data_IF_974999561376
#
_entry.id   IF_974999561376
#
_cell.length_a   1.000
_cell.length_b   1.000
_cell.length_c   1.000
_cell.angle_alpha   90.00
_cell.angle_beta   90.00
_cell.angle_gamma   90.00
#
_symmetry.space_group_name_H-M   'P 1'
#
loop_
_entity.id
_entity.type
_entity.pdbx_description
1 polymer ?
#
# COMPACT_ATOMS: atom_id res chain seq x y z
N UNK A 1 19.25 -31.07 -1.72
CA UNK A 1 18.28 -29.98 -2.19
C UNK A 1 16.58 -30.77 -1.99
N UNK A 2 16.09 -29.46 -1.01
CA UNK A 2 14.78 -29.94 -0.47
C UNK A 2 13.90 -28.69 -1.29
N UNK A 3 12.54 -28.94 -2.00
CA UNK A 3 11.98 -27.95 -2.92
C UNK A 3 11.71 -26.86 -1.61
N UNK A 4 11.84 -25.52 -1.60
CA UNK A 4 10.81 -25.03 -0.80
C UNK A 4 9.47 -24.38 -1.12
N UNK A 5 8.42 -25.23 -0.81
CA UNK A 5 7.30 -25.12 -1.06
C UNK A 5 6.68 -24.10 -0.72
N UNK A 6 6.35 -22.63 -1.38
CA UNK A 6 5.86 -21.80 -1.03
C UNK A 6 4.15 -21.77 -0.46
N UNK A 7 4.18 -22.16 0.81
CA UNK A 7 2.76 -22.99 0.91
C UNK A 7 1.62 -21.48 0.78
N UNK A 8 1.02 -21.97 -0.16
CA UNK A 8 -0.52 -21.16 -0.32
C UNK A 8 -1.03 -21.07 0.63
N UNK A 9 -1.20 -20.36 1.69
CA UNK A 9 -2.43 -20.62 2.96
C UNK A 9 -3.41 -20.15 2.03
N UNK A 10 -4.60 -21.31 2.43
CA UNK A 10 -5.85 -21.16 1.76
C UNK A 10 -6.94 -19.96 2.59
N UNK A 11 -7.68 -19.17 1.65
CA UNK A 11 -7.54 -17.98 2.53
C UNK A 11 -9.39 -18.47 3.15
N UNK A 12 -9.85 -19.29 3.40
CA UNK A 12 -11.28 -19.37 3.71
C UNK A 12 -11.27 -18.90 5.20
N UNK A 13 -10.03 -18.21 5.76
CA UNK A 13 -10.73 -17.38 7.13
C UNK A 13 -9.72 -16.33 7.28
N UNK A 14 -10.22 -14.84 6.38
CA UNK A 14 -9.45 -13.67 7.04
C UNK A 14 -10.19 -12.99 8.09
N UNK A 15 -9.39 -12.94 9.52
CA UNK A 15 -9.62 -11.87 10.81
C UNK A 15 -8.21 -11.78 10.93
N UNK A 16 -7.72 -10.85 9.66
CA UNK A 16 -6.49 -9.74 10.10
C UNK A 16 -6.67 -8.96 9.98
N UNK A 17 -7.83 -8.05 10.08
CA UNK A 17 -8.02 -6.72 11.47
C UNK A 17 -8.83 -7.06 11.89
N UNK A 18 -8.76 -6.81 13.59
CA UNK A 18 -10.17 -7.05 14.19
C UNK A 18 -10.62 -5.39 13.90
N UNK A 19 -11.97 -5.89 13.37
CA UNK A 19 -12.78 -4.55 13.39
C UNK A 19 -13.56 -4.17 14.27
N UNK A 20 -13.09 -4.45 15.62
CA UNK A 20 -13.65 -4.09 16.83
C UNK A 20 -12.21 -3.46 17.25
N UNK A 21 -10.97 -3.20 16.82
CA UNK A 21 -9.81 -2.58 16.92
C UNK A 21 -10.39 -1.01 16.78
N UNK A 22 -9.95 -0.12 17.98
CA UNK A 22 -10.02 0.73 17.43
C UNK A 22 -9.70 1.73 16.51
N UNK A 23 -10.12 2.36 15.62
CA UNK A 23 -9.24 2.96 14.46
C UNK A 23 -8.51 3.83 14.97
N UNK A 24 -7.21 3.63 14.92
CA UNK A 24 -6.34 4.96 15.55
C UNK A 24 -6.21 5.28 13.74
N UNK A 25 -7.08 6.62 14.35
CA UNK A 25 -7.10 8.06 12.77
C UNK A 25 -5.27 8.19 13.26
N UNK A 26 -4.98 8.42 11.86
CA UNK A 26 -3.89 9.53 11.91
C UNK A 26 -3.41 10.73 12.48
N UNK A 27 -3.68 11.07 13.25
CA UNK A 27 -3.81 12.21 14.08
C UNK A 27 -2.18 12.81 14.24
N UNK A 28 -1.38 12.19 13.69
CA UNK A 28 -0.45 13.18 12.85
C UNK A 28 -0.45 13.90 12.49
N UNK A 29 -0.68 15.18 13.12
CA UNK A 29 -0.38 16.38 12.76
C UNK A 29 1.05 16.07 11.71
N UNK A 30 1.72 15.71 11.13
CA UNK A 30 2.79 15.80 10.57
C UNK A 30 2.27 17.63 9.58
N UNK A 31 2.65 18.08 10.55
CA UNK A 31 3.07 19.78 9.63
C UNK A 31 2.38 19.68 7.83
N UNK A 32 1.75 20.13 7.93
CA UNK A 32 1.02 20.20 6.37
C UNK A 32 2.48 20.88 5.24
N UNK A 33 3.21 20.09 5.20
CA UNK A 33 4.80 20.28 4.10
C UNK A 33 3.53 19.78 2.81
N UNK A 34 2.81 20.57 2.65
CA UNK A 34 2.13 20.39 1.05
C UNK A 34 3.12 19.95 0.39
N UNK A 35 3.37 18.33 -0.45
CA UNK A 35 4.34 18.16 -1.38
C UNK A 35 4.00 19.00 -2.64
N UNK A 36 5.52 19.91 -2.34
CA UNK A 36 5.76 20.18 -3.71
C UNK A 36 5.44 20.29 -5.38
N UNK A 37 5.72 20.56 -5.78
CA UNK A 37 4.90 20.40 -7.35
C UNK A 37 6.44 19.69 -8.06
N UNK A 38 7.35 20.03 -7.77
CA UNK A 38 8.34 18.91 -8.18
C UNK A 38 8.28 17.32 -7.26
N UNK A 39 7.88 17.43 -6.65
CA UNK A 39 7.70 16.20 -5.87
C UNK A 39 6.63 15.52 -5.89
N UNK A 40 5.74 16.27 -6.21
CA UNK A 40 4.41 15.44 -7.24
C UNK A 40 4.57 14.50 -8.57
N UNK A 41 5.25 15.62 -9.22
CA UNK A 41 5.55 14.99 -10.04
C UNK A 41 6.57 13.69 -10.33
N UNK A 42 7.76 13.96 -9.52
CA UNK A 42 8.82 12.82 -9.34
C UNK A 42 8.16 11.59 -9.02
N UNK A 43 7.19 11.05 -8.30
CA UNK A 43 6.02 10.47 -7.62
C UNK A 43 4.83 10.20 -8.72
N UNK A 44 4.60 11.28 -10.00
CA UNK A 44 4.33 10.53 -11.35
C UNK A 44 4.86 9.56 -11.85
N UNK A 45 6.10 10.14 -12.17
CA UNK A 45 6.65 9.69 -12.85
C UNK A 45 7.49 8.22 -13.05
N UNK A 46 7.80 7.90 -11.29
CA UNK A 46 8.30 6.80 -10.81
C UNK A 46 7.12 5.62 -10.66
N UNK A 47 6.11 6.30 -10.45
CA UNK A 47 4.70 5.49 -10.65
C UNK A 47 4.34 5.17 -12.49
N UNK A 48 4.84 5.77 -13.13
CA UNK A 48 4.65 5.45 -14.33
C UNK A 48 5.57 4.34 -14.54
N UNK A 49 6.96 4.52 -14.59
CA UNK A 49 8.09 3.49 -14.43
C UNK A 49 7.95 1.96 -14.33
N UNK A 50 7.30 2.63 -13.12
CA UNK A 50 7.10 0.78 -12.40
C UNK A 50 6.22 -0.05 -13.24
N UNK A 51 5.07 0.62 -13.38
CA UNK A 51 3.80 0.04 -14.30
C UNK A 51 4.13 -0.47 -15.36
N UNK A 52 5.37 -0.01 -16.57
CA UNK A 52 5.83 -0.62 -17.38
C UNK A 52 6.59 -1.69 -17.27
N UNK A 53 8.02 -1.67 -15.62
CA UNK A 53 8.31 -3.07 -15.55
C UNK A 53 6.99 -3.99 -15.53
N UNK A 54 6.16 -3.53 -14.81
CA UNK A 54 4.95 -4.73 -14.32
C UNK A 54 4.60 -4.96 -15.83
N UNK A 55 4.98 -4.63 -16.64
CA UNK A 55 4.26 -5.33 -18.30
C UNK A 55 3.06 -4.57 -18.71
N UNK A 56 2.46 -3.39 -17.72
CA UNK A 56 1.26 -2.78 -17.76
C UNK A 56 1.51 -1.67 -18.86
N UNK A 57 1.34 -2.01 -20.21
CA UNK A 57 1.66 -1.55 -21.04
C UNK A 57 -0.28 -1.01 -21.64
N UNK A 58 -0.55 0.35 -20.43
CA UNK A 58 -1.94 0.56 -21.21
C UNK A 58 -2.10 2.19 -20.81
N UNK A 59 -2.92 2.81 -21.60
CA UNK A 59 -3.20 3.96 -21.95
C UNK A 59 -3.69 4.77 -20.17
N UNK A 60 -3.06 4.87 -19.67
CA UNK A 60 -3.47 5.17 -18.30
C UNK A 60 -3.89 6.86 -18.43
N UNK A 61 -5.19 6.94 -18.21
CA UNK A 61 -5.91 8.55 -18.35
C UNK A 61 -5.71 8.42 -17.15
N UNK A 62 -5.95 9.84 -16.92
CA UNK A 62 -6.24 10.51 -15.09
C UNK A 62 -7.69 10.41 -14.97
N UNK A 63 -8.46 10.02 -15.55
CA UNK A 63 -9.87 9.09 -15.12
C UNK A 63 -9.55 7.89 -14.56
N UNK A 64 -8.56 7.03 -14.53
CA UNK A 64 -8.62 5.80 -14.19
C UNK A 64 -7.48 5.56 -13.29
N UNK A 65 -7.20 7.27 -12.82
CA UNK A 65 -6.47 6.91 -11.45
C UNK A 65 -7.26 7.16 -10.48
N UNK A 66 -7.30 6.61 -9.07
CA UNK A 66 -8.05 6.63 -7.80
C UNK A 66 -7.29 6.57 -6.63
N UNK A 67 -7.61 8.33 -6.03
CA UNK A 67 -6.78 8.33 -4.78
C UNK A 67 -7.51 7.64 -3.88
N UNK A 68 -6.98 7.15 -2.53
CA UNK A 68 -7.48 7.16 -1.61
C UNK A 68 -8.12 8.10 -0.71
N UNK A 69 -9.66 8.11 -0.83
CA UNK A 69 -10.21 8.76 -0.10
C UNK A 69 -10.14 8.87 1.40
N UNK A 70 -9.84 7.68 2.45
CA UNK A 70 -9.76 7.35 3.70
C UNK A 70 -8.38 6.12 4.10
N UNK A 71 -7.66 6.81 5.27
CA UNK A 71 -6.70 6.37 5.32
C UNK A 71 -6.45 6.13 6.48
N UNK A 72 -6.49 4.95 7.48
CA UNK A 72 -6.48 4.61 8.79
C UNK A 72 -4.87 3.71 9.06
N UNK A 73 -4.73 3.97 10.40
CA UNK A 73 -3.32 3.32 10.72
C UNK A 73 -4.71 2.19 11.90
N UNK A 74 -3.97 0.72 11.48
CA UNK A 74 -4.92 -0.44 12.18
C UNK A 74 -4.07 -1.26 12.77
N UNK A 75 -4.01 -1.85 14.03
CA UNK A 75 -3.32 -2.66 14.67
C UNK A 75 -4.01 -4.29 13.92
N UNK A 76 -2.81 -5.15 13.48
CA UNK A 76 -3.30 -6.26 12.43
C UNK A 76 -3.24 -7.45 13.95
N UNK A 77 -3.02 -7.11 15.61
CA UNK A 77 -2.70 -8.31 16.19
C UNK A 77 -3.63 -7.54 17.59
N UNK A 78 -4.84 -8.54 17.23
CA UNK A 78 -5.75 -8.05 19.08
C UNK A 78 -4.89 -8.33 19.57
N UNK A 79 -4.43 -7.50 20.97
CA UNK A 79 -3.73 -7.47 22.48
C UNK A 79 -2.33 -7.67 22.07
N UNK A 80 -1.05 -6.82 22.17
CA UNK A 80 -0.27 -6.95 22.56
C UNK A 80 0.17 -5.48 23.20
N UNK A 81 -0.43 -5.55 25.11
CA UNK A 81 -0.21 -4.19 25.75
C UNK A 81 1.44 -3.79 25.91
N UNK A 82 2.06 -4.67 25.37
CA UNK A 82 3.58 -4.58 25.35
C UNK A 82 4.12 -3.98 23.76
N UNK A 83 3.62 -2.82 23.10
CA UNK A 83 5.67 -1.93 22.78
C UNK A 83 5.01 -0.87 23.14
N UNK A 84 5.92 -0.49 24.70
CA UNK A 84 6.16 0.96 24.52
C UNK A 84 6.63 1.63 24.26
N UNK A 85 6.43 3.23 23.71
CA UNK A 85 6.97 4.03 23.06
C UNK A 85 8.41 3.36 22.23
N UNK A 86 8.08 3.40 21.21
CA UNK A 86 9.13 3.15 20.11
C UNK A 86 9.86 4.22 20.29
N UNK A 87 11.16 4.09 20.71
CA UNK A 87 12.26 4.85 21.06
C UNK A 87 12.73 5.31 20.08
N UNK A 88 12.46 6.51 19.82
CA UNK A 88 12.71 7.28 18.55
C UNK A 88 13.93 7.16 17.94
N UNK A 89 13.47 6.13 17.12
CA UNK A 89 14.93 5.44 16.17
C UNK A 89 15.93 6.91 15.39
N UNK A 90 16.92 7.36 16.29
CA UNK A 90 17.57 8.48 16.10
C UNK A 90 17.54 8.67 14.57
N UNK A 91 16.74 10.09 13.81
CA UNK A 91 16.90 9.99 12.37
C UNK A 91 17.92 10.27 12.37
N UNK A 92 19.23 9.91 12.27
CA UNK A 92 20.78 10.46 11.80
C UNK A 92 20.24 11.03 10.78
N UNK A 93 20.29 12.65 10.73
CA UNK A 93 20.43 13.20 9.05
C UNK A 93 21.05 12.23 8.38
N UNK A 94 20.52 11.76 7.71
CA UNK A 94 20.80 11.08 6.35
C UNK A 94 20.62 12.42 5.27
N UNK A 95 22.28 12.31 4.99
CA UNK A 95 22.91 13.22 3.75
C UNK A 95 21.57 13.34 2.77
N UNK A 96 21.35 14.84 1.73
CA UNK A 96 20.33 14.71 0.99
C UNK A 96 20.57 13.87 -0.15
N UNK A 97 20.07 12.75 0.04
CA UNK A 97 19.93 11.83 -1.31
C UNK A 97 19.05 11.96 -1.82
N UNK A 98 18.41 11.35 -2.85
CA UNK A 98 17.18 11.49 -3.40
C UNK A 98 16.37 11.12 -3.10
N UNK A 99 15.03 11.95 -2.88
CA UNK A 99 13.77 11.39 -2.18
C UNK A 99 13.80 10.15 -2.53
N UNK A 100 12.87 9.38 -1.64
CA UNK A 100 12.31 8.21 -2.01
C UNK A 100 10.63 8.66 -2.55
N UNK A 101 10.40 7.70 -3.30
CA UNK A 101 8.81 8.00 -3.75
C UNK A 101 8.00 7.50 -2.38
N UNK A 102 7.31 8.05 -2.53
CA UNK A 102 5.62 8.27 -1.64
C UNK A 102 4.43 8.43 -2.28
N UNK A 103 3.86 7.31 -2.82
CA UNK A 103 2.57 7.87 -3.47
C UNK A 103 1.67 6.62 -2.82
N UNK A 104 0.46 6.34 -2.84
CA UNK A 104 -0.32 5.11 -3.08
C UNK A 104 -2.05 5.04 -4.26
N UNK A 105 -1.94 4.60 -4.98
CA UNK A 105 -3.31 4.42 -5.88
C UNK A 105 -3.56 3.51 -6.37
N UNK A 106 -4.96 3.43 -6.99
CA UNK A 106 -5.43 2.35 -7.45
C UNK A 106 -6.07 2.80 -8.51
N UNK A 107 -5.92 2.02 -9.85
CA UNK A 107 -6.22 2.39 -11.47
C UNK A 107 -7.25 1.19 -11.65
N UNK A 108 -8.28 1.72 -12.48
CA UNK A 108 -9.19 1.03 -13.16
C UNK A 108 -8.89 0.32 -14.92
N UNK A 109 -8.76 -0.74 -14.76
CA UNK A 109 -8.16 -1.18 -16.35
C UNK A 109 -8.99 -2.45 -16.69
N UNK A 110 -10.10 -1.89 -17.71
CA UNK A 110 -11.25 -2.96 -17.76
C UNK A 110 -11.83 -3.67 -16.96
N UNK A 111 -11.01 -5.01 -16.55
CA UNK A 111 -12.19 -5.58 -15.46
C UNK A 111 -11.21 -5.63 -14.40
N UNK A 112 -9.93 -5.45 -14.39
CA UNK A 112 -9.05 -5.43 -13.59
C UNK A 112 -8.77 -3.97 -12.61
N UNK A 113 -8.46 -3.82 -11.14
CA UNK A 113 -7.89 -3.37 -10.26
C UNK A 113 -6.58 -2.78 -10.35
N UNK A 114 -5.80 -2.35 -10.66
CA UNK A 114 -4.13 -2.17 -9.90
C UNK A 114 -4.34 -1.48 -8.58
N UNK A 115 -3.74 -2.19 -7.99
CA UNK A 115 -3.33 -1.38 -6.72
C UNK A 115 -1.76 -0.68 -6.93
N UNK A 116 -1.31 0.42 -6.73
CA UNK A 116 0.12 0.49 -6.88
C UNK A 116 0.56 1.68 -5.55
N UNK A 117 1.53 1.24 -5.18
CA UNK A 117 2.16 1.66 -3.59
C UNK A 117 3.49 1.80 -3.80
N UNK A 118 3.95 3.14 -3.24
CA UNK A 118 5.64 3.26 -3.29
C UNK A 118 5.69 3.70 -1.33
N UNK A 119 6.74 3.42 -0.27
CA UNK A 119 7.17 3.92 0.26
C UNK A 119 8.57 3.80 0.53
N UNK A 120 9.48 4.22 1.79
CA UNK A 120 10.96 4.57 2.51
C UNK A 120 10.89 2.97 2.77
N UNK A 121 9.55 2.22 3.05
CA UNK A 121 9.74 0.54 4.01
C UNK A 121 9.36 -0.05 2.94
N UNK A 122 9.53 -1.37 2.74
CA UNK A 122 9.31 -2.54 2.26
C UNK A 122 7.72 -2.35 2.50
N UNK A 123 6.89 -3.46 1.00
CA UNK A 123 5.32 -3.02 1.31
C UNK A 123 4.47 -4.71 1.01
N UNK A 124 3.72 -4.81 1.55
CA UNK A 124 3.33 -6.04 1.42
C UNK A 124 1.28 -5.70 1.56
N UNK A 125 0.40 -5.85 0.93
CA UNK A 125 -0.92 -6.56 0.96
C UNK A 125 -0.96 -7.65 2.04
N UNK A 126 -1.56 -7.48 2.69
CA UNK A 126 -2.21 -8.77 3.87
C UNK A 126 -3.60 -8.31 3.41
N UNK A 127 -4.48 -7.68 2.54
CA UNK A 127 -5.96 -7.53 2.96
C UNK A 127 -6.51 -7.01 1.89
N UNK A 128 -7.97 -7.52 1.26
CA UNK A 128 -8.34 -6.04 0.74
C UNK A 128 -9.69 -6.99 0.73
N UNK A 129 -10.92 -6.20 0.20
CA UNK A 129 -12.07 -6.27 0.12
C UNK A 129 -12.58 -5.36 -1.34
N UNK A 130 -13.54 -5.68 -1.93
CA UNK A 130 -14.41 -5.18 -2.97
C UNK A 130 -15.74 -5.32 -2.67
N UNK A 131 -16.30 -4.55 -2.47
CA UNK A 131 -18.25 -3.95 -2.15
C UNK A 131 -18.20 -5.05 -0.79
N UNK A 132 -17.40 -4.95 0.46
CA UNK A 132 -17.72 -6.05 1.27
C UNK A 132 -17.14 -7.24 1.26
N UNK A 133 -16.66 -7.94 -0.16
CA UNK A 133 -16.27 -9.01 -0.40
C UNK A 133 -14.56 -9.08 -0.16
N UNK A 134 -14.32 -10.30 0.28
CA UNK A 134 -13.07 -10.81 0.12
C UNK A 134 -12.40 -11.09 -1.41
N UNK A 135 -11.13 -10.67 -1.78
CA UNK A 135 -10.76 -10.63 -3.23
C UNK A 135 -9.51 -10.87 -2.82
N UNK A 136 -9.08 -11.77 -4.00
CA UNK A 136 -7.43 -12.03 -3.89
C UNK A 136 -6.98 -11.30 -5.34
N UNK A 137 -5.40 -11.22 -5.26
CA UNK A 137 -5.09 -10.59 -6.65
C UNK A 137 -3.40 -11.55 -6.53
N UNK A 138 -3.04 -11.13 -7.37
CA UNK A 138 -1.28 -11.41 -8.03
C UNK A 138 -0.67 -10.36 -7.85
N UNK A 139 0.77 -10.10 -7.39
CA UNK A 139 1.94 -9.50 -7.03
C UNK A 139 2.22 -9.38 -8.74
N UNK A 140 2.36 -8.22 -9.23
CA UNK A 140 3.02 -8.21 -10.66
C UNK A 140 4.36 -7.08 -10.23
N UNK A 141 4.82 -6.58 -9.18
CA UNK A 141 6.07 -5.63 -9.23
C UNK A 141 6.25 -5.75 -7.59
N UNK A 142 7.53 -5.90 -7.21
CA UNK A 142 7.68 -6.37 -5.64
C UNK A 142 9.11 -6.01 -5.50
N UNK A 143 9.16 -4.70 -5.09
CA UNK A 143 10.86 -4.30 -4.53
C UNK A 143 11.22 -3.78 -3.40
N UNK A 144 12.42 -3.58 -2.87
CA UNK A 144 12.70 -2.69 -1.93
C UNK A 144 14.35 -2.57 -2.03
N UNK A 145 14.93 -1.29 -2.09
CA UNK A 145 16.21 -1.38 -1.31
C UNK A 145 16.01 -0.12 -0.56
N UNK A 146 17.53 -0.07 0.53
CA UNK A 146 17.39 1.26 0.79
C UNK A 146 17.75 2.51 0.66
N UNK A 147 18.17 2.67 -0.85
CA UNK A 147 18.65 3.57 -1.48
C UNK A 147 16.65 4.12 -2.18
N UNK A 148 16.10 3.19 -3.05
CA UNK A 148 14.98 3.30 -3.63
C UNK A 148 13.39 3.41 -3.22
N UNK A 149 13.90 2.83 -1.78
CA UNK A 149 12.74 2.57 -0.94
C UNK A 149 11.57 1.12 -1.29
N UNK A 150 10.70 0.70 -0.87
CA UNK A 150 9.71 -0.36 -1.10
C UNK A 150 9.06 0.16 -2.52
N UNK A 151 8.76 -0.43 -3.18
CA UNK A 151 7.76 -0.36 -4.59
C UNK A 151 6.80 -1.86 -4.70
N UNK A 152 5.32 -1.35 -4.75
CA UNK A 152 4.42 -2.66 -4.76
C UNK A 152 3.33 -2.78 -6.12
N UNK A 153 3.31 -3.26 -6.89
CA UNK A 153 2.05 -3.37 -7.64
C UNK A 153 1.09 -4.57 -7.23
N UNK A 154 0.06 -4.46 -7.39
CA UNK A 154 -0.41 -5.88 -6.98
C UNK A 154 -2.21 -5.66 -7.88
N UNK A 155 -2.38 -6.71 -8.46
CA UNK A 155 -3.47 -6.56 -9.59
C UNK A 155 -4.41 -7.27 -8.88
N UNK A 156 -5.60 -6.94 -8.88
CA UNK A 156 -7.17 -7.31 -8.36
C UNK A 156 -8.10 -7.56 -9.78
N UNK A 157 -8.92 -8.48 -9.42
CA UNK A 157 -9.74 -8.59 -10.30
C UNK A 157 -11.23 -8.59 -9.73
N UNK A 158 -11.98 -7.79 -10.31
CA UNK A 158 -13.18 -7.45 -10.26
C UNK A 158 -13.77 -6.28 -10.95
N UNK A 159 -15.07 -6.01 -10.58
CA UNK A 159 -15.94 -4.76 -10.77
C UNK A 159 -16.70 -4.05 -9.40
N UNK A 160 -16.71 -2.81 -9.08
CA UNK A 160 -17.44 -2.84 -7.56
C UNK A 160 -17.22 -1.16 -7.67
N UNK A 161 -17.94 -0.56 -6.19
CA UNK A 161 -17.83 0.93 -6.34
C UNK A 161 -16.83 1.25 -4.94
N UNK A 162 -16.22 0.21 -4.16
CA UNK A 162 -15.81 0.65 -3.32
C UNK A 162 -14.20 -0.71 -3.22
N UNK A 163 -13.16 -0.06 -2.85
CA UNK A 163 -12.37 -1.33 -2.51
C UNK A 163 -11.29 -0.83 -1.52
N UNK A 164 -11.08 -1.50 -0.62
CA UNK A 164 -10.50 -1.59 0.91
C UNK A 164 -9.22 -2.31 0.67
N UNK A 165 -7.95 -1.69 0.41
CA UNK A 165 -6.72 -2.59 0.92
C UNK A 165 -5.90 -2.16 2.05
N UNK A 166 -5.32 -3.13 2.94
CA UNK A 166 -4.45 -3.07 4.03
C UNK A 166 -3.14 -3.60 3.33
N UNK A 167 -2.15 -2.51 3.62
CA UNK A 167 -0.92 -2.44 3.44
C UNK A 167 -0.19 -2.47 4.74
N UNK A 168 0.48 -3.74 5.17
CA UNK A 168 2.00 -3.59 5.60
C UNK A 168 3.01 -2.72 4.97
N UNK A 169 3.78 -2.19 6.41
CA UNK A 169 4.84 -1.28 5.68
C UNK A 169 6.03 -1.56 6.94
N UNK A 170 7.18 -2.25 6.16
CA UNK A 170 8.19 -2.68 6.87
C UNK A 170 7.62 -3.90 7.65
N UNK A 171 7.96 -4.50 8.85
CA UNK A 171 7.69 -4.73 9.99
C UNK A 171 6.99 -5.04 11.21
N UNK A 172 6.48 -3.34 11.37
CA UNK A 172 5.18 -2.81 11.71
C UNK A 172 3.95 -3.63 11.85
N UNK A 173 4.20 -3.96 12.82
CA UNK A 173 2.59 -4.74 14.26
C UNK A 173 1.26 -3.72 13.65
N UNK A 174 1.27 -3.05 12.95
CA UNK A 174 0.18 -1.80 12.36
C UNK A 174 0.34 -1.72 10.86
N UNK A 175 -1.19 -2.13 10.26
CA UNK A 175 -1.28 -1.96 8.97
C UNK A 175 -1.82 -0.69 8.80
N UNK A 176 -2.03 0.07 7.22
CA UNK A 176 -2.77 1.04 6.88
C UNK A 176 -3.62 0.73 6.14
N UNK A 177 -5.00 0.75 6.18
CA UNK A 177 -6.10 0.54 5.67
C UNK A 177 -6.32 2.07 4.33
N UNK A 178 -6.15 1.72 3.50
CA UNK A 178 -6.83 2.73 2.51
C UNK A 178 -8.11 2.44 1.83
N UNK A 179 -9.34 3.23 1.91
CA UNK A 179 -10.46 2.94 1.35
C UNK A 179 -10.40 4.18 0.20
N UNK A 180 -11.00 3.50 -1.25
CA UNK A 180 -11.26 3.88 -2.80
C UNK A 180 -12.83 3.92 -3.13
N UNK A 181 -13.05 4.38 -2.92
CA UNK A 181 -14.50 4.86 -3.48
C UNK A 181 -14.63 5.10 -5.00
N UNK A 182 -15.96 5.07 -5.72
CA UNK A 182 -16.23 5.51 -7.45
C UNK A 182 -15.65 5.25 -8.23
N UNK A 183 -14.87 3.65 -8.31
CA UNK A 183 -14.43 2.54 -8.48
C UNK A 183 -15.07 2.07 -10.37
N UNK A 184 -16.23 2.84 -10.48
CA UNK A 184 -17.40 2.24 -11.74
C UNK A 184 -16.96 3.05 -12.90
#
# INVERSE_FOLDING_TARGET
MMPQSSTNIPFKKLPLVDLTAPKVMSRRNRAENSATQESISQDAEDAKIILRYAGLKGNLTPKSIIEADEKYMIETQPANPATSSSASSNIEMRQKGVRKPHYTRLLVLDNGLIFQAACCLPLKVIAASLDEETVYGRILFNSHSEECGGKLVYEFQGKGTEMIVDIKRGESTRAQRLIFRGIA
#
